data_IF_063763775525
#
_entry.id   IF_063763775525
#
_cell.length_a   1.000
_cell.length_b   1.000
_cell.length_c   1.000
_cell.angle_alpha   90.00
_cell.angle_beta   90.00
_cell.angle_gamma   90.00
#
_symmetry.space_group_name_H-M   'P 1'
#
loop_
_entity.id
_entity.type
_entity.pdbx_description
1 polymer ?
#
# COMPACT_ATOMS: atom_id res chain seq x y z
N UNK A 1 0.99 12.75 9.02
CA UNK A 1 1.90 13.73 8.28
C UNK A 1 2.96 15.13 8.65
N UNK A 2 1.62 15.83 9.33
CA UNK A 2 1.66 16.88 10.11
C UNK A 2 2.53 16.73 11.21
N UNK A 3 2.07 15.31 11.92
CA UNK A 3 3.03 15.20 13.12
C UNK A 3 4.29 14.95 12.81
N UNK A 4 5.00 13.95 11.78
CA UNK A 4 6.00 13.97 11.69
C UNK A 4 6.98 14.86 10.79
N UNK A 5 6.56 16.07 10.45
CA UNK A 5 7.10 17.34 10.25
C UNK A 5 7.29 18.41 11.50
N UNK A 6 6.71 18.19 12.23
CA UNK A 6 6.85 19.16 13.71
C UNK A 6 7.43 18.40 14.63
N UNK A 7 7.81 17.09 14.06
CA UNK A 7 9.33 16.26 15.17
C UNK A 7 10.45 16.72 14.44
N UNK A 8 10.87 17.27 13.33
CA UNK A 8 12.13 17.66 12.64
C UNK A 8 12.01 18.36 12.74
N UNK A 9 11.78 19.94 12.60
CA UNK A 9 11.76 21.19 12.39
C UNK A 9 12.09 21.61 11.02
N UNK A 10 11.51 20.99 10.57
CA UNK A 10 11.68 21.16 8.69
C UNK A 10 9.94 21.24 7.73
N UNK A 11 10.06 22.41 7.45
CA UNK A 11 9.05 22.71 6.38
C UNK A 11 8.64 21.63 5.49
N UNK A 12 7.31 21.49 5.89
CA UNK A 12 6.63 20.16 5.34
C UNK A 12 6.72 19.97 3.95
N UNK A 13 7.21 21.57 3.00
CA UNK A 13 7.26 20.98 1.60
C UNK A 13 8.93 20.91 1.23
N UNK A 14 10.04 20.70 2.16
CA UNK A 14 11.46 20.83 2.37
C UNK A 14 11.26 19.16 2.48
N UNK A 15 10.67 18.62 3.86
CA UNK A 15 10.75 17.31 3.69
C UNK A 15 9.64 16.49 2.87
N UNK A 16 9.15 16.73 1.92
CA UNK A 16 8.41 16.31 0.62
C UNK A 16 9.47 16.06 -0.07
N UNK A 17 10.12 17.17 -0.20
CA UNK A 17 11.12 17.40 -1.41
C UNK A 17 12.47 16.51 -1.49
N UNK A 18 12.84 16.66 0.03
CA UNK A 18 14.22 15.31 0.23
C UNK A 18 13.93 14.12 0.51
N UNK A 19 12.36 14.19 0.88
CA UNK A 19 11.71 12.32 0.88
C UNK A 19 11.81 12.04 -0.37
N UNK A 20 11.14 12.81 -1.73
CA UNK A 20 11.41 11.96 -3.00
C UNK A 20 12.86 12.65 -4.03
N UNK A 21 13.47 13.30 -3.70
CA UNK A 21 15.02 13.03 -3.95
C UNK A 21 15.73 11.90 -3.26
N UNK A 22 15.59 11.30 -2.54
CA UNK A 22 16.26 10.10 -1.79
C UNK A 22 14.87 8.63 -2.06
N UNK A 23 13.94 8.59 -2.44
CA UNK A 23 13.33 7.37 -2.56
C UNK A 23 12.80 7.47 -3.91
N UNK A 24 12.38 8.32 -4.45
CA UNK A 24 11.89 8.61 -5.92
C UNK A 24 10.14 8.36 -5.66
N UNK A 25 9.88 8.96 -4.82
CA UNK A 25 8.34 8.61 -4.49
C UNK A 25 7.90 10.06 -3.26
N UNK A 26 7.06 11.11 -3.26
CA UNK A 26 6.53 11.47 -2.06
C UNK A 26 6.30 10.66 -1.25
N UNK A 27 6.20 10.76 0.21
CA UNK A 27 5.87 10.14 1.41
C UNK A 27 4.32 9.31 1.15
N UNK A 28 3.56 10.03 1.15
CA UNK A 28 1.74 9.23 0.95
C UNK A 28 1.83 8.34 -0.16
N UNK A 29 2.77 8.42 -1.62
CA UNK A 29 2.98 7.36 -2.47
C UNK A 29 3.63 6.38 -1.62
N UNK A 30 4.91 6.62 -1.42
CA UNK A 30 5.47 5.70 -0.93
C UNK A 30 4.94 4.65 0.31
N UNK A 31 4.25 5.45 1.17
CA UNK A 31 3.35 4.70 1.78
C UNK A 31 2.66 3.68 1.52
N UNK A 32 1.51 4.27 0.52
CA UNK A 32 0.46 3.13 -0.14
C UNK A 32 1.29 2.26 -0.86
N UNK A 33 2.52 2.33 -1.78
CA UNK A 33 2.97 1.38 -2.01
C UNK A 33 3.93 0.34 -1.54
N UNK A 34 3.95 0.53 0.15
CA UNK A 34 4.34 -0.37 0.60
C UNK A 34 3.26 -1.16 1.61
N UNK A 35 2.17 -0.18 1.70
CA UNK A 35 0.58 -0.84 2.23
C UNK A 35 0.27 -1.89 0.77
N UNK A 36 0.76 -2.11 -0.41
CA UNK A 36 -0.04 -2.80 -1.38
C UNK A 36 0.95 -4.28 -1.57
N UNK A 37 2.39 -3.58 -0.90
CA UNK A 37 3.22 -4.95 -0.73
C UNK A 37 2.72 -5.89 0.20
N UNK A 38 2.46 -5.34 1.38
CA UNK A 38 2.10 -6.10 2.42
C UNK A 38 0.30 -6.71 2.12
N UNK A 39 -0.45 -6.12 1.11
CA UNK A 39 -1.32 -6.88 0.78
C UNK A 39 -1.42 -7.78 -0.17
N UNK A 40 -0.29 -7.92 -0.90
CA UNK A 40 -0.27 -8.47 -2.53
C UNK A 40 0.58 -9.83 -1.40
N UNK A 41 1.43 -9.95 -0.41
CA UNK A 41 1.53 -10.54 0.07
C UNK A 41 1.11 -12.06 0.66
N UNK A 42 -0.16 -11.09 1.46
CA UNK A 42 -1.15 -11.68 2.49
C UNK A 42 -2.09 -12.29 1.68
N UNK A 43 -2.76 -11.86 0.36
CA UNK A 43 -3.21 -12.42 -0.99
C UNK A 43 -2.78 -13.58 -1.44
N UNK A 44 -1.26 -13.81 -1.56
CA UNK A 44 -0.49 -14.64 -1.74
C UNK A 44 -0.76 -16.06 -1.19
N UNK A 45 -0.74 -15.65 -0.16
CA UNK A 45 -0.82 -16.84 1.46
C UNK A 45 -2.24 -16.89 1.21
N UNK A 46 -3.24 -16.90 0.36
CA UNK A 46 -4.80 -17.10 0.60
C UNK A 46 -5.71 -16.45 1.15
N UNK A 47 -4.76 -15.11 2.26
CA UNK A 47 -5.72 -14.16 2.84
C UNK A 47 -7.12 -13.37 2.01
N UNK A 48 -8.44 -13.56 3.14
CA UNK A 48 -9.55 -12.78 2.31
C UNK A 48 -9.12 -11.58 2.21
N UNK A 49 -9.72 -11.11 0.86
CA UNK A 49 -9.03 -9.44 0.52
C UNK A 49 -9.74 -8.56 1.71
N UNK A 50 -10.62 -8.76 1.99
CA UNK A 50 -10.45 -7.61 3.11
C UNK A 50 -9.94 -7.50 4.57
N UNK A 51 -9.96 -8.62 4.71
CA UNK A 51 -8.46 -8.80 5.72
C UNK A 51 -7.05 -8.32 5.12
N UNK A 52 -6.84 -8.75 3.66
CA UNK A 52 -5.44 -8.30 3.63
C UNK A 52 -5.65 -6.67 3.17
N UNK A 53 -6.74 -6.14 3.11
CA UNK A 53 -6.83 -4.74 3.12
C UNK A 53 -6.81 -4.32 4.65
N UNK A 54 -7.41 -4.42 5.53
CA UNK A 54 -7.18 -3.58 6.76
C UNK A 54 -6.21 -4.28 7.61
N UNK A 55 -5.56 -5.16 7.02
CA UNK A 55 -4.26 -5.76 7.92
C UNK A 55 -2.94 -4.49 7.12
N UNK A 56 -3.18 -4.52 6.05
CA UNK A 56 -2.25 -3.64 5.16
C UNK A 56 -2.22 -1.88 5.20
N UNK A 57 -3.36 -1.85 6.52
CA UNK A 57 -3.51 -0.47 6.87
C UNK A 57 -4.14 0.52 5.58
N UNK A 58 -5.11 -0.26 4.96
CA UNK A 58 -6.34 0.53 3.98
C UNK A 58 -7.47 0.43 4.76
N UNK A 59 -8.21 1.73 4.67
CA UNK A 59 -9.39 2.45 5.75
C UNK A 59 -10.56 1.87 5.06
N UNK A 60 -10.60 1.64 3.41
CA UNK A 60 -11.85 1.36 3.02
C UNK A 60 -11.69 0.13 1.38
N UNK A 61 -12.32 -0.79 1.11
CA UNK A 61 -12.01 -1.71 -0.10
C UNK A 61 -12.00 -0.86 -1.18
N UNK A 62 -12.71 0.19 -1.33
CA UNK A 62 -12.80 0.97 -2.70
C UNK A 62 -11.40 2.19 -2.87
N UNK A 63 -10.62 2.03 -2.08
CA UNK A 63 -9.40 2.68 -2.16
C UNK A 63 -8.13 1.91 -2.19
N UNK A 64 -8.65 0.99 -1.40
CA UNK A 64 -7.51 -0.51 -1.64
C UNK A 64 -7.34 -1.29 -3.19
N UNK A 65 -9.26 -1.52 -3.55
CA UNK A 65 -9.32 -2.28 -4.51
C UNK A 65 -8.59 -0.98 -6.28
N UNK A 66 -8.95 0.56 -6.19
CA UNK A 66 -8.60 1.17 -6.67
C UNK A 66 -6.88 0.95 -7.28
N UNK A 67 -6.00 1.24 -6.17
CA UNK A 67 -4.75 1.34 -5.70
C UNK A 67 -4.30 -0.04 -6.18
N UNK A 68 -4.61 -1.00 -5.99
CA UNK A 68 -3.77 -2.43 -6.16
C UNK A 68 -4.04 -2.72 -7.77
N UNK A 69 -5.18 -2.35 -8.19
CA UNK A 69 -5.21 -2.68 -9.79
C UNK A 69 -4.70 -1.73 -10.60
N UNK A 70 -3.97 -0.49 -10.21
CA UNK A 70 -3.48 0.48 -10.73
C UNK A 70 -1.62 0.13 -10.63
N UNK A 71 -1.95 -0.35 -9.71
CA UNK A 71 -0.44 -0.94 -9.39
C UNK A 71 0.13 -2.31 -9.81
N UNK A 72 -1.42 -3.26 -10.19
CA UNK A 72 -0.61 -4.43 -10.15
C UNK A 72 -1.33 -4.86 -11.32
N UNK A 73 -2.23 -3.93 -12.24
CA UNK A 73 -2.82 -4.80 -13.40
C UNK A 73 -4.41 -5.79 -13.06
N UNK A 74 -4.27 -6.37 -11.58
CA UNK A 74 -5.44 -7.17 -11.82
C UNK A 74 -6.31 -7.04 -10.16
N UNK A 75 -7.32 -6.99 -9.90
CA UNK A 75 -7.98 -7.07 -9.06
C UNK A 75 -7.25 -7.94 -7.78
N UNK A 76 -7.80 -7.34 -6.31
CA UNK A 76 -7.27 -7.99 -4.98
C UNK A 76 -7.75 -9.80 -5.75
N UNK A 77 -9.05 -9.69 -5.56
CA UNK A 77 -9.83 -11.07 -5.61
C UNK A 77 -8.96 -12.30 -7.11
N UNK A 78 -8.81 -11.58 -8.21
CA UNK A 78 -8.35 -12.15 -8.72
C UNK A 78 -6.66 -12.52 -8.50
N UNK A 79 -5.68 -11.40 -8.38
CA UNK A 79 -4.91 -11.88 -7.89
C UNK A 79 -4.34 -13.08 -6.78
N UNK A 80 -5.68 -12.97 -6.05
CA UNK A 80 -5.34 -13.94 -4.56
C UNK A 80 -5.92 -15.68 -5.52
N UNK A 81 -6.98 -15.72 -6.77
CA UNK A 81 -7.58 -16.65 -6.88
C UNK A 81 -6.25 -17.41 -7.88
N UNK A 82 -5.63 -16.12 -8.58
CA UNK A 82 -4.19 -16.77 -9.52
C UNK A 82 -3.24 -16.91 -9.36
N UNK A 83 -2.98 -16.94 -7.67
CA UNK A 83 -1.50 -17.21 -7.06
C UNK A 83 -2.02 -18.41 -5.50
N UNK A 84 -3.22 -18.25 -5.18
CA UNK A 84 -3.70 -19.27 -3.62
C UNK A 84 -3.94 -20.67 -4.31
N UNK A 85 -3.89 -21.81 -4.53
CA UNK A 85 -4.27 -22.80 -4.57
C UNK A 85 -5.01 -23.35 -3.42
N UNK A 86 -6.22 -23.84 -3.52
CA UNK A 86 -6.86 -24.45 -2.35
C UNK A 86 -6.57 -25.63 -1.90
N UNK A 87 -5.42 -26.52 -2.93
CA UNK A 87 -5.06 -28.20 -2.54
C UNK A 87 -4.18 -28.41 -1.46
N UNK A 88 -3.50 -27.63 -0.51
CA UNK A 88 -2.74 -28.42 0.37
C UNK A 88 -3.51 -29.00 1.81
#
# INVERSE_FOLDING_TARGET
MEELANVVGVSPCYFVRQFKMRYGLPPRAYQIQLRLRHARASLADGTPVVEAALKAGFYDQSHFHRHFRRAYGLTPSQYRLSHFSPDN
#
